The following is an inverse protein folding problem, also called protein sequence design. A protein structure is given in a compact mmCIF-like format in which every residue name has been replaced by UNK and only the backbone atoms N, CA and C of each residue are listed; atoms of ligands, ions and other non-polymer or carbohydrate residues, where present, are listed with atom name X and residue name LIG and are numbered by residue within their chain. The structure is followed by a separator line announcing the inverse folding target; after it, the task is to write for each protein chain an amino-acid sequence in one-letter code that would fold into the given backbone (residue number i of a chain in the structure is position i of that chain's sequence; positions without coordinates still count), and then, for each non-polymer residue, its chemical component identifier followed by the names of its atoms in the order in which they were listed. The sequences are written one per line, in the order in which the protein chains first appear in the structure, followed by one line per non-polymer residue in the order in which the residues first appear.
data_IF_617661261390
#
_entry.id   IF_617661261390
#
_cell.length_a   1.000
_cell.length_b   1.000
_cell.length_c   1.000
_cell.angle_alpha   90.00
_cell.angle_beta   90.00
_cell.angle_gamma   90.00
#
_symmetry.space_group_name_H-M   'P 1'
#
loop_
_entity.id
_entity.type
_entity.pdbx_description
1 polymer ?
#
# COMPACT_ATOMS: atom_id res chain seq x y z
N UNK A 1 -21.97 -14.98 -6.65
CA UNK A 1 -22.32 -15.59 -7.90
C UNK A 1 -22.11 -16.73 -8.73
N UNK A 2 -22.31 -17.97 -7.50
CA UNK A 2 -21.94 -19.08 -7.88
C UNK A 2 -23.43 -20.26 -8.19
N UNK A 3 -24.28 -19.69 -7.40
CA UNK A 3 -25.44 -20.48 -7.36
C UNK A 3 -26.29 -20.77 -9.16
N UNK A 4 -25.82 -20.84 -10.26
CA UNK A 4 -26.30 -21.16 -10.94
C UNK A 4 -25.87 -22.53 -11.77
N UNK A 5 -24.58 -22.77 -11.13
CA UNK A 5 -24.10 -24.22 -11.32
C UNK A 5 -24.86 -25.88 -10.62
N UNK A 6 -25.25 -25.19 -9.38
CA UNK A 6 -25.73 -26.43 -8.69
C UNK A 6 -26.61 -26.98 -9.16
N UNK A 7 -27.58 -27.06 -10.34
CA UNK A 7 -28.97 -26.29 -10.64
C UNK A 7 -28.45 -27.99 -12.08
N UNK A 8 -27.55 -28.24 -12.40
CA UNK A 8 -26.76 -29.62 -13.14
C UNK A 8 -27.12 -30.78 -13.33
N UNK A 9 -27.45 -31.08 -12.21
CA UNK A 9 -27.85 -32.35 -11.52
C UNK A 9 -27.94 -33.46 -12.26
N UNK A 10 -27.79 -33.76 -13.50
CA UNK A 10 -28.96 -34.83 -14.33
C UNK A 10 -28.18 -35.26 -15.15
N UNK A 11 -27.33 -36.65 -15.24
CA UNK A 11 -26.95 -37.42 -16.13
C UNK A 11 -26.20 -38.52 -15.70
N UNK A 12 -26.55 -39.76 -15.52
CA UNK A 12 -26.02 -41.52 -15.31
C UNK A 12 -24.73 -41.29 -16.48
N UNK A 13 -23.40 -41.09 -15.71
CA UNK A 13 -22.52 -41.33 -16.35
C UNK A 13 -21.06 -40.90 -15.71
N UNK A 14 -19.97 -42.64 -15.16
CA UNK A 14 -18.71 -42.65 -14.70
C UNK A 14 -17.80 -41.45 -15.18
N UNK A 15 -18.39 -40.33 -15.66
CA UNK A 15 -16.57 -39.18 -15.87
C UNK A 15 -17.49 -37.66 -15.65
N UNK A 16 -16.78 -37.01 -15.14
CA UNK A 16 -16.99 -35.96 -14.34
C UNK A 16 -18.20 -35.04 -15.59
N UNK A 17 -19.26 -34.46 -14.97
CA UNK A 17 -20.21 -33.74 -15.45
C UNK A 17 -19.72 -32.55 -16.00
N UNK A 18 -20.49 -31.72 -17.50
CA UNK A 18 -20.08 -30.91 -18.14
C UNK A 18 -19.86 -29.45 -17.04
N UNK A 19 -20.63 -29.35 -15.46
CA UNK A 19 -20.38 -29.09 -14.92
C UNK A 19 -18.63 -29.10 -14.13
N UNK A 20 -18.27 -29.74 -13.75
CA UNK A 20 -17.45 -29.87 -13.44
C UNK A 20 -15.96 -29.65 -14.49
N UNK A 21 -16.39 -29.88 -15.53
CA UNK A 21 -15.09 -29.39 -16.27
C UNK A 21 -15.17 -27.95 -16.90
N UNK A 22 -16.41 -27.12 -16.41
CA UNK A 22 -16.69 -25.72 -16.43
C UNK A 22 -15.74 -25.09 -15.30
N UNK A 23 -16.14 -25.92 -13.82
CA UNK A 23 -15.62 -25.20 -12.87
C UNK A 23 -13.88 -25.32 -13.27
N UNK A 24 -13.55 -26.47 -13.63
CA UNK A 24 -12.43 -26.66 -13.13
C UNK A 24 -10.82 -25.96 -14.52
N UNK A 25 -11.96 -25.84 -15.57
CA UNK A 25 -11.28 -24.42 -16.52
C UNK A 25 -11.57 -22.87 -16.30
N UNK A 26 -12.44 -22.31 -15.65
CA UNK A 26 -12.87 -21.11 -14.65
C UNK A 26 -11.44 -21.57 -13.34
N UNK A 27 -11.37 -22.29 -13.09
CA UNK A 27 -10.06 -22.17 -11.72
C UNK A 27 -8.68 -22.19 -12.35
N UNK A 28 -8.75 -22.48 -13.84
CA UNK A 28 -7.49 -22.60 -14.41
C UNK A 28 -6.99 -21.17 -14.87
N UNK A 29 -8.18 -20.37 -15.62
CA UNK A 29 -8.46 -19.25 -16.17
C UNK A 29 -7.99 -18.11 -15.03
N UNK A 30 -8.64 -18.08 -13.28
CA UNK A 30 -8.31 -17.40 -12.52
C UNK A 30 -7.03 -17.80 -11.89
N UNK A 31 -6.31 -18.84 -11.95
CA UNK A 31 -4.80 -18.90 -11.56
C UNK A 31 -3.82 -18.23 -12.83
N UNK A 32 -4.20 -18.53 -14.12
CA UNK A 32 -3.26 -18.01 -15.19
C UNK A 32 -3.33 -16.54 -14.95
N UNK A 33 -4.88 -15.62 -14.62
CA UNK A 33 -5.06 -14.62 -14.38
C UNK A 33 -3.78 -13.99 -12.58
N UNK A 34 -4.10 -14.93 -11.98
CA UNK A 34 -3.12 -14.81 -11.12
C UNK A 34 -1.68 -14.42 -11.10
N UNK A 35 -1.33 -15.53 -11.85
CA UNK A 35 -0.07 -15.55 -12.74
C UNK A 35 0.50 -14.40 -13.04
N UNK A 36 -0.18 -14.14 -14.43
CA UNK A 36 -0.09 -13.29 -14.80
C UNK A 36 -0.14 -11.67 -13.85
N UNK A 37 -0.86 -11.47 -13.04
CA UNK A 37 -0.80 -10.16 -12.40
C UNK A 37 0.54 -10.14 -11.25
N UNK A 38 0.55 -11.14 -10.82
CA UNK A 38 2.34 -11.37 -10.29
C UNK A 38 3.26 -11.23 -10.88
N UNK A 39 3.26 -11.30 -12.31
CA UNK A 39 4.66 -10.87 -13.01
C UNK A 39 4.11 -9.82 -13.26
N UNK A 40 3.56 -8.60 -13.82
CA UNK A 40 3.20 -7.74 -14.11
C UNK A 40 3.46 -6.71 -12.82
N UNK A 41 3.04 -7.41 -11.38
CA UNK A 41 3.81 -6.66 -10.25
C UNK A 41 5.08 -6.53 -9.89
N UNK A 42 5.73 -7.49 -10.13
CA UNK A 42 6.86 -7.90 -10.43
C UNK A 42 7.67 -6.78 -11.54
N UNK A 43 7.52 -6.30 -12.47
CA UNK A 43 7.68 -5.60 -13.66
C UNK A 43 7.76 -4.22 -12.85
N UNK A 44 6.46 -4.08 -12.40
CA UNK A 44 6.17 -2.37 -11.78
C UNK A 44 7.41 -2.62 -10.87
N UNK A 45 7.13 -2.87 -10.13
CA UNK A 45 8.51 -2.97 -8.64
C UNK A 45 10.08 -2.76 -9.40
N UNK A 46 10.37 -3.67 -10.58
CA UNK A 46 11.77 -3.11 -10.72
C UNK A 46 11.57 -1.51 -11.60
N UNK A 47 10.09 -1.49 -11.99
CA UNK A 47 10.59 0.21 -12.79
C UNK A 47 10.90 1.18 -11.90
N UNK A 48 9.77 0.62 -10.39
CA UNK A 48 9.92 1.79 -9.66
C UNK A 48 11.20 1.60 -8.69
N UNK A 49 11.87 0.41 -9.03
CA UNK A 49 13.41 0.10 -8.27
C UNK A 49 14.09 1.35 -8.70
N UNK A 50 14.55 1.78 -9.90
CA UNK A 50 15.20 2.44 -11.42
C UNK A 50 15.09 3.53 -10.95
N UNK A 51 13.75 3.83 -11.10
CA UNK A 51 12.97 5.07 -10.93
C UNK A 51 13.65 5.75 -9.42
N UNK A 52 13.74 5.06 -8.60
CA UNK A 52 13.79 5.42 -7.07
C UNK A 52 15.38 5.28 -7.43
N UNK A 53 16.58 4.69 -7.74
CA UNK A 53 17.74 5.05 -7.99
C UNK A 53 18.59 6.16 -8.53
N UNK A 54 17.16 6.53 -9.50
CA UNK A 54 17.60 7.78 -10.24
C UNK A 54 17.13 9.72 -9.55
N UNK A 55 17.30 9.26 -7.97
CA UNK A 55 16.09 10.37 -7.41
C UNK A 55 17.72 11.36 -6.68
N UNK A 56 18.98 11.02 -7.14
CA UNK A 56 19.73 11.89 -6.61
C UNK A 56 20.10 11.91 -4.87
N UNK A 57 20.85 12.68 -4.70
CA UNK A 57 21.31 12.43 -3.02
C UNK A 57 20.13 13.73 -2.11
N UNK A 58 19.23 13.61 -2.56
CA UNK A 58 18.44 14.80 -1.88
C UNK A 58 17.91 13.77 -0.27
N UNK A 59 17.76 14.53 0.51
CA UNK A 59 16.82 13.64 2.23
C UNK A 59 15.54 12.85 1.42
N UNK A 60 15.52 12.03 1.77
CA UNK A 60 13.90 11.38 1.27
C UNK A 60 13.34 11.64 2.58
N UNK A 61 12.15 12.11 2.98
CA UNK A 61 11.02 11.90 3.88
C UNK A 61 10.14 11.67 3.70
N UNK A 62 9.39 10.51 4.41
CA UNK A 62 8.43 9.60 4.37
C UNK A 62 7.21 10.37 5.04
N UNK A 63 5.63 10.25 4.61
CA UNK A 63 4.37 10.27 5.90
C UNK A 63 4.31 8.89 5.89
N UNK A 64 3.81 8.84 7.55
CA UNK A 64 3.64 7.84 7.96
C UNK A 64 2.61 7.92 8.97
N UNK A 65 1.61 6.93 9.13
CA UNK A 65 0.82 7.26 10.32
C UNK A 65 -0.44 6.05 9.69
N UNK A 66 -1.35 6.31 10.87
CA UNK A 66 -2.44 5.37 10.61
C UNK A 66 -3.64 6.15 9.35
N UNK A 67 -4.52 4.84 9.29
CA UNK A 67 -5.51 5.35 7.77
C UNK A 67 -5.98 6.61 8.27
N UNK A 68 -6.24 7.66 7.59
CA UNK A 68 -7.48 8.71 7.59
C UNK A 68 -6.92 9.88 8.57
N UNK A 69 -5.38 9.82 8.84
CA UNK A 69 -5.34 10.91 10.05
C UNK A 69 -4.80 12.29 9.34
N UNK A 70 -4.97 12.59 7.69
CA UNK A 70 -4.17 13.24 7.52
C UNK A 70 -3.14 13.68 6.54
N UNK A 71 -2.71 12.49 6.49
CA UNK A 71 -1.24 12.12 5.73
C UNK A 71 -0.79 13.33 4.19
N UNK A 72 -2.22 12.71 3.51
CA UNK A 72 -2.23 13.11 2.04
C UNK A 72 -2.60 14.82 2.26
N UNK A 73 -3.39 14.97 3.24
CA UNK A 73 -3.95 16.58 3.24
C UNK A 73 -2.51 17.16 3.82
N UNK A 74 -1.69 16.58 4.86
CA UNK A 74 -0.07 17.45 4.80
C UNK A 74 0.52 17.32 3.65
N UNK A 75 0.47 16.34 2.83
CA UNK A 75 1.52 16.66 1.67
C UNK A 75 0.93 17.39 0.66
N UNK A 76 -0.42 18.05 0.45
CA UNK A 76 -0.74 18.95 -0.38
C UNK A 76 -0.41 20.30 0.18
N UNK A 77 -0.21 20.82 1.53
CA UNK A 77 0.41 21.48 2.05
C UNK A 77 0.96 22.17 2.01
N UNK A 78 2.29 21.49 2.69
CA UNK A 78 3.46 21.25 2.19
C UNK A 78 3.70 21.22 0.78
N UNK A 79 3.62 20.23 0.21
CA UNK A 79 3.93 20.66 -1.47
C UNK A 79 3.09 21.70 -2.18
N UNK A 80 2.30 22.82 -1.78
CA UNK A 80 1.69 23.43 -2.81
C UNK A 80 0.79 22.82 -3.83
N UNK A 81 0.18 21.73 -3.96
CA UNK A 81 -0.25 21.25 -4.88
C UNK A 81 -1.09 20.11 -4.57
N UNK A 82 -2.33 20.14 -5.55
CA UNK A 82 -3.31 19.64 -4.93
C UNK A 82 -3.32 18.39 -5.72
N UNK A 83 -3.14 17.02 -4.19
CA UNK A 83 -3.98 15.99 -4.10
C UNK A 83 -4.73 15.62 -4.10
N UNK A 84 -5.37 14.47 -4.78
CA UNK A 84 -6.44 14.29 -4.73
C UNK A 84 -6.70 13.73 -2.75
N UNK A 85 -7.30 14.11 -1.84
CA UNK A 85 -7.07 13.70 -0.59
C UNK A 85 -9.29 12.82 -0.30
N UNK A 86 -9.09 12.14 -0.14
CA UNK A 86 -10.24 11.31 0.15
C UNK A 86 -10.30 10.77 1.54
N UNK A 87 -11.67 11.33 2.01
CA UNK A 87 -11.89 10.50 3.49
C UNK A 87 -12.28 8.92 3.34
N UNK A 88 -11.25 8.23 2.63
CA UNK A 88 -11.37 7.27 2.37
C UNK A 88 -10.15 5.99 2.83
N UNK A 89 -10.91 4.80 3.53
CA UNK A 89 -9.51 3.80 4.01
C UNK A 89 -8.68 3.63 2.75
N UNK A 90 -7.44 3.64 2.88
CA UNK A 90 -6.62 3.32 1.98
C UNK A 90 -6.44 4.45 0.37
N UNK A 91 -6.75 5.55 1.03
CA UNK A 91 -6.79 6.69 -0.11
C UNK A 91 -5.91 6.72 -0.84
N UNK A 92 -4.63 6.36 -0.21
CA UNK A 92 -3.31 5.97 -1.04
C UNK A 92 -3.01 5.15 -1.27
N UNK A 93 -3.29 4.15 -2.15
CA UNK A 93 -2.26 3.02 -2.74
C UNK A 93 -1.36 2.98 -3.54
N UNK A 94 -0.81 3.99 -4.56
CA UNK A 94 -0.05 4.55 -4.37
C UNK A 94 0.84 4.99 -4.10
N UNK A 95 2.43 5.09 -3.90
CA UNK A 95 3.42 6.19 -3.38
C UNK A 95 3.37 7.60 -4.29
N UNK A 96 3.19 8.77 -3.65
CA UNK A 96 3.22 9.96 -4.42
C UNK A 96 4.61 10.54 -3.71
N UNK A 97 5.70 10.44 -4.98
CA UNK A 97 7.00 11.36 -3.86
C UNK A 97 6.50 12.77 -4.52
N UNK A 98 7.34 13.73 -4.28
CA UNK A 98 7.60 14.89 -4.71
C UNK A 98 8.56 16.10 -4.15
N UNK A 99 9.09 16.56 -5.01
CA UNK A 99 10.58 17.50 -4.75
C UNK A 99 9.45 18.75 -3.54
N UNK A 100 9.91 18.83 -2.80
CA UNK A 100 9.64 20.11 -2.00
C UNK A 100 10.43 21.03 -1.40
N UNK A 101 10.94 21.77 -1.31
CA UNK A 101 11.65 23.29 -0.82
C UNK A 101 10.86 24.24 -0.20
N UNK A 102 11.85 23.70 1.19
CA UNK A 102 11.62 25.02 2.73
C UNK A 102 13.00 25.50 2.79
N UNK A 103 12.75 26.36 3.13
CA UNK A 103 13.67 27.74 3.14
C UNK A 103 15.03 27.24 2.59
N UNK A 104 15.28 27.28 1.09
CA UNK A 104 16.17 27.06 0.30
C UNK A 104 16.82 25.51 0.33
N UNK A 105 16.03 24.62 1.15
CA UNK A 105 16.49 23.08 1.66
C UNK A 105 15.32 22.53 0.85
N UNK A 106 15.95 21.38 -0.58
CA UNK A 106 15.24 20.58 -1.16
C UNK A 106 15.46 19.40 -0.81
N UNK A 107 14.15 18.27 -0.59
CA UNK A 107 14.02 17.50 -0.13
C UNK A 107 12.95 16.76 -1.03
N UNK A 108 12.84 15.53 -1.06
CA UNK A 108 11.47 14.33 -1.57
C UNK A 108 10.89 14.09 -0.41
N UNK A 109 9.40 14.27 -0.70
CA UNK A 109 8.36 13.96 0.34
C UNK A 109 8.03 13.26 -0.48
N UNK A 110 7.67 11.78 0.54
CA UNK A 110 6.89 10.48 0.19
C UNK A 110 5.12 10.79 0.83
N UNK A 111 4.34 10.36 0.36
CA UNK A 111 3.20 9.89 0.88
C UNK A 111 2.85 8.73 0.62
N UNK A 112 2.52 7.66 2.01
CA UNK A 112 2.69 6.56 1.76
C UNK A 112 0.88 5.65 1.63
N UNK A 113 1.22 4.95 2.06
CA UNK A 113 -0.46 4.06 2.49
C UNK A 113 -0.74 4.04 4.14
N UNK A 114 -2.07 4.54 4.37
CA UNK A 114 -2.02 4.43 6.09
C UNK A 114 -2.16 3.33 6.34
N UNK A 115 -1.32 2.92 7.82
CA UNK A 115 -1.49 1.60 8.27
C UNK A 115 -2.56 1.40 9.14
N UNK A 116 -2.54 -0.01 9.42
CA UNK A 116 -4.25 -0.28 10.32
C UNK A 116 -3.77 -1.53 11.06
N UNK A 117 -4.81 -1.82 11.72
CA UNK A 117 -4.67 -3.18 12.77
C UNK A 117 -4.60 -4.39 12.17
N UNK A 118 -3.54 -5.06 11.93
CA UNK A 118 -3.23 -5.93 11.40
C UNK A 118 -3.43 -6.14 9.81
N UNK A 119 -2.22 -5.99 9.05
CA UNK A 119 -2.37 -5.45 7.50
C UNK A 119 -2.18 -6.76 7.17
N UNK A 120 -3.79 -7.31 6.52
CA UNK A 120 -3.33 -8.83 5.85
C UNK A 120 -2.37 -9.13 5.02
N UNK A 121 -1.41 -10.44 5.36
CA UNK A 121 -0.45 -11.02 4.59
C UNK A 121 -0.51 -11.13 3.29
N UNK A 122 -1.65 -10.60 2.71
CA UNK A 122 -2.11 -10.69 1.33
C UNK A 122 -1.87 -9.48 0.40
N UNK A 123 -2.19 -8.12 1.89
CA UNK A 123 -1.60 -6.74 1.32
C UNK A 123 -0.27 -6.17 1.30
N UNK A 124 0.38 -6.82 2.28
CA UNK A 124 1.77 -6.63 2.61
C UNK A 124 2.47 -6.75 1.18
N UNK A 125 2.59 -7.81 0.43
CA UNK A 125 2.82 -7.94 -0.69
C UNK A 125 2.42 -6.82 -2.47
N UNK A 126 1.19 -6.31 -2.10
CA UNK A 126 0.62 -5.12 -2.84
C UNK A 126 1.09 -3.96 -2.44
N UNK A 127 1.39 -3.77 -1.25
CA UNK A 127 1.55 -2.30 -0.74
C UNK A 127 3.61 -2.69 -0.82
N UNK A 128 3.87 -3.25 -0.68
CA UNK A 128 5.47 -3.39 -0.96
C UNK A 128 6.35 -2.37 -1.60
N UNK A 129 5.70 -1.89 -2.02
CA UNK A 129 6.41 -0.35 -3.18
C UNK A 129 6.63 0.93 -2.18
N UNK A 130 4.98 0.85 -1.69
CA UNK A 130 4.97 1.80 -0.64
C UNK A 130 5.77 1.61 0.23
N UNK A 131 5.51 0.52 0.83
CA UNK A 131 6.81 -0.01 2.37
C UNK A 131 8.23 0.45 1.94
N UNK A 132 8.54 0.14 0.95
CA UNK A 132 10.26 0.38 0.37
C UNK A 132 10.36 1.39 0.39
N UNK A 133 9.39 2.81 0.19
CA UNK A 133 9.78 4.30 0.41
C UNK A 133 10.07 4.25 1.85
N UNK A 134 9.11 3.81 2.66
CA UNK A 134 9.45 3.97 4.27
C UNK A 134 11.18 3.20 4.42
N UNK A 135 11.09 2.56 4.09
CA UNK A 135 12.46 2.20 4.62
C UNK A 135 13.61 2.42 3.75
N UNK A 136 13.62 3.63 2.47
CA UNK A 136 14.49 3.88 2.17
C UNK A 136 14.71 5.60 2.39
N UNK A 137 13.56 5.85 3.34
CA UNK A 137 13.35 7.39 3.67
C UNK A 137 14.63 7.67 4.76
N UNK A 138 15.08 9.37 4.79
CA UNK A 138 16.35 9.21 5.88
C UNK A 138 15.60 10.08 7.44
N UNK A 139 14.28 10.46 7.41
CA UNK A 139 13.33 11.11 7.84
C UNK A 139 12.03 10.43 8.13
N UNK A 140 11.04 10.06 9.07
CA UNK A 140 9.77 9.82 9.31
C UNK A 140 9.16 10.98 9.90
N UNK A 141 7.62 11.17 9.05
CA UNK A 141 7.28 12.39 9.67
C UNK A 141 5.50 11.34 10.27
N UNK A 142 5.23 11.09 10.95
CA UNK A 142 4.66 9.98 11.85
C UNK A 142 3.07 11.17 12.25
N UNK A 143 1.99 10.82 11.20
CA UNK A 143 0.60 11.94 11.70
C UNK A 143 0.48 11.20 12.52
N UNK A 144 -0.38 12.47 13.52
CA UNK A 144 -1.32 11.34 14.35
C UNK A 144 -2.47 12.63 14.53
N UNK A 145 -3.66 11.43 14.31
CA UNK A 145 -4.71 12.66 15.03
C UNK A 145 -5.17 12.61 16.10
N UNK A 146 -4.69 13.20 16.86
CA UNK A 146 -5.37 13.45 18.32
C UNK A 146 -6.56 13.71 18.51
N UNK A 147 -7.07 14.08 17.85
CA UNK A 147 -8.88 14.41 18.01
C UNK A 147 -9.24 12.75 18.32
N UNK A 148 -8.63 11.75 17.54
CA UNK A 148 -9.14 10.24 17.61
C UNK A 148 -9.06 9.76 19.42
N UNK A 149 -10.23 8.76 19.43
CA UNK A 149 -10.09 8.81 21.26
C UNK A 149 -9.13 7.52 21.22
N UNK A 150 -8.85 6.94 20.35
CA UNK A 150 -7.51 5.61 20.22
C UNK A 150 -6.29 6.21 19.95
N UNK A 151 -6.11 7.69 19.63
CA UNK A 151 -4.61 7.86 18.74
C UNK A 151 -3.39 7.08 19.67
N UNK A 152 -3.44 7.11 20.89
CA UNK A 152 -2.26 6.18 21.38
C UNK A 152 -1.69 4.73 20.94
N UNK A 153 -3.53 3.94 20.78
CA UNK A 153 -3.14 2.48 20.52
C UNK A 153 -2.73 2.60 18.82
N UNK A 154 -2.80 3.72 18.28
CA UNK A 154 -2.66 3.94 16.83
C UNK A 154 -1.30 3.88 16.94
N UNK A 155 -0.98 5.23 17.38
CA UNK A 155 1.04 5.42 17.33
C UNK A 155 1.25 4.18 17.60
N UNK A 156 0.58 2.96 18.30
CA UNK A 156 1.53 1.94 19.08
C UNK A 156 1.44 0.73 17.80
N UNK A 157 0.53 0.82 17.05
CA UNK A 157 0.51 -0.12 15.78
C UNK A 157 1.20 0.31 14.69
N UNK A 158 1.36 2.08 14.53
CA UNK A 158 2.35 2.11 13.57
C UNK A 158 3.76 1.89 13.78
N UNK A 159 4.35 1.85 15.15
CA UNK A 159 5.84 1.31 15.03
C UNK A 159 6.16 0.14 15.07
N UNK A 160 5.12 -0.60 15.83
CA UNK A 160 5.19 -2.20 15.59
C UNK A 160 5.19 -2.56 14.00
N UNK A 161 4.34 -1.64 12.78
CA UNK A 161 4.23 -2.11 11.90
C UNK A 161 5.70 -1.63 10.82
N UNK A 162 6.19 -0.48 11.38
CA UNK A 162 7.54 0.09 11.37
C UNK A 162 8.54 -0.80 11.68
N UNK A 163 8.25 -1.43 12.64
CA UNK A 163 9.50 -2.86 13.24
C UNK A 163 9.63 -3.74 12.22
N UNK A 164 8.00 -4.21 11.66
CA UNK A 164 7.82 -5.47 10.95
C UNK A 164 8.50 -5.47 9.53
N UNK A 165 8.47 -4.06 9.13
CA UNK A 165 8.90 -3.81 7.80
C UNK A 165 10.39 -3.43 7.74
N UNK A 166 11.12 -3.35 9.24
CA UNK A 166 12.40 -3.54 9.12
C UNK A 166 12.99 -1.85 8.90
N UNK A 167 11.87 -1.05 9.61
CA UNK A 167 12.19 0.36 9.55
C UNK A 167 11.93 0.99 10.93
N UNK A 168 12.17 0.44 11.74
CA UNK A 168 11.47 0.62 13.01
C UNK A 168 12.73 1.46 13.45
N UNK A 169 14.26 1.64 13.30
CA UNK A 169 15.34 2.05 13.37
C UNK A 169 15.78 3.75 12.93
N UNK A 170 14.61 3.75 12.16
CA UNK A 170 14.53 5.17 11.34
C UNK A 170 14.39 6.46 12.33
N UNK A 171 15.04 7.51 12.08
CA UNK A 171 14.57 8.52 12.89
C UNK A 171 13.47 8.85 12.52
N UNK A 172 12.21 9.52 13.46
CA UNK A 172 10.20 9.60 13.65
C UNK A 172 10.57 11.29 13.88
N UNK A 173 9.87 12.03 13.32
CA UNK A 173 9.56 13.24 14.28
C UNK A 173 7.95 12.90 14.29
N UNK A 174 6.75 13.47 15.03
CA UNK A 174 5.29 13.20 15.43
C UNK A 174 5.13 14.44 14.90
N UNK A 175 4.00 14.56 14.40
CA UNK A 175 3.11 15.59 13.52
C UNK A 175 1.64 15.31 14.61
N UNK A 176 1.47 16.28 15.31
CA UNK A 176 0.11 16.19 16.07
C UNK A 176 -0.88 16.92 15.15
#
# INVERSE_FOLDING_TARGET
MWTHLERQRGGTGTRGGAGEREIETDRRVIRNNIAKLKEDLKKIDRQMAVQRSNRGSLVRVSLVGYTNVGKSTLMNLISKSDVFAENKLFATLDTTVRKVVLDNLPFLLSDTVGFIRKLPTQLVESFKSTLDEVREADLLLHVVDISHPNFEEQIAVVRETLREIGAGDKPVFMVF
#
